data_IF_011416505572
#
_entry.id   IF_011416505572
#
_cell.length_a   1.000
_cell.length_b   1.000
_cell.length_c   1.000
_cell.angle_alpha   90.00
_cell.angle_beta   90.00
_cell.angle_gamma   90.00
#
_symmetry.space_group_name_H-M   'P 1'
#
loop_
_entity.id
_entity.type
_entity.pdbx_description
1 polymer ?
#
# COMPACT_ATOMS: atom_id res chain seq x y z
N UNK A 1 -13.23 -0.40 1.15
CA UNK A 1 -13.28 0.44 -0.30
C UNK A 1 -14.62 0.73 -0.02
N UNK A 2 -15.37 1.60 -0.28
CA UNK A 2 -16.99 2.10 -0.06
C UNK A 2 -17.77 1.64 -1.38
N UNK A 3 -17.31 0.95 -2.41
CA UNK A 3 -18.00 0.27 -3.63
C UNK A 3 -18.33 -1.01 -3.65
N UNK A 4 -19.51 -1.12 -3.60
CA UNK A 4 -20.08 -2.30 -3.98
C UNK A 4 -19.31 -3.38 -4.72
N UNK A 5 -18.83 -4.86 -5.22
CA UNK A 5 -18.71 -5.14 -6.00
C UNK A 5 -18.84 -6.70 -5.77
N UNK A 6 -19.49 -7.37 -6.80
CA UNK A 6 -19.84 -8.79 -7.16
C UNK A 6 -19.32 -9.69 -7.89
N UNK A 7 -18.96 -10.89 -7.79
CA UNK A 7 -17.99 -11.36 -8.84
C UNK A 7 -18.43 -12.77 -9.07
N UNK A 8 -18.77 -13.70 -9.91
CA UNK A 8 -18.80 -14.90 -10.15
C UNK A 8 -20.47 -15.34 -9.49
N UNK A 9 -20.85 -16.28 -9.08
CA UNK A 9 -22.21 -16.93 -8.60
C UNK A 9 -22.94 -16.91 -7.03
N UNK A 10 -23.59 -16.17 -7.24
CA UNK A 10 -23.99 -16.06 -5.29
C UNK A 10 -25.34 -16.30 -5.36
N UNK A 11 -26.07 -17.00 -4.50
CA UNK A 11 -27.62 -16.82 -4.41
C UNK A 11 -28.46 -15.62 -4.09
N UNK A 12 -29.80 -15.63 -4.34
CA UNK A 12 -30.36 -14.33 -4.37
C UNK A 12 -30.61 -13.68 -3.00
N UNK A 13 -30.40 -14.70 -1.85
CA UNK A 13 -29.99 -14.09 -0.73
C UNK A 13 -28.71 -14.56 0.50
N UNK A 14 -28.47 -13.55 1.22
CA UNK A 14 -27.67 -14.36 1.86
C UNK A 14 -27.78 -15.95 2.89
N UNK A 15 -27.38 -16.54 3.37
CA UNK A 15 -27.83 -17.23 3.76
C UNK A 15 -28.61 -18.31 4.11
N UNK A 16 -28.86 -18.88 2.74
CA UNK A 16 -29.82 -19.71 2.55
C UNK A 16 -29.14 -20.58 1.50
N UNK A 17 -30.11 -21.70 1.59
CA UNK A 17 -29.36 -23.14 0.49
C UNK A 17 -28.85 -22.68 -0.56
N UNK A 18 -27.83 -22.66 -0.99
CA UNK A 18 -26.83 -22.61 -2.03
C UNK A 18 -26.26 -23.72 -2.61
N UNK A 19 -26.77 -24.40 -3.42
CA UNK A 19 -26.40 -25.94 -3.71
C UNK A 19 -25.46 -26.09 -5.20
N UNK A 20 -24.51 -27.01 -5.33
CA UNK A 20 -24.03 -27.39 -6.12
C UNK A 20 -24.83 -28.32 -7.25
N UNK A 21 -24.50 -28.29 -8.19
CA UNK A 21 -24.89 -29.71 -9.06
C UNK A 21 -25.20 -30.86 -8.94
N UNK A 22 -24.43 -31.36 -7.90
CA UNK A 22 -24.43 -32.73 -7.21
C UNK A 22 -25.41 -32.76 -6.24
N UNK A 23 -26.30 -31.37 -5.78
CA UNK A 23 -26.89 -31.29 -4.78
C UNK A 23 -26.43 -31.06 -3.50
N UNK A 24 -24.57 -31.22 -3.41
CA UNK A 24 -23.95 -30.54 -1.71
C UNK A 24 -24.35 -29.07 -1.96
N UNK A 25 -24.17 -28.80 -0.75
CA UNK A 25 -24.02 -27.03 -0.39
C UNK A 25 -22.80 -26.24 -0.18
N UNK A 26 -22.93 -25.06 -1.51
CA UNK A 26 -21.09 -24.40 -1.48
C UNK A 26 -21.39 -24.03 0.18
N UNK A 27 -20.20 -23.19 0.51
CA UNK A 27 -20.16 -23.31 1.99
C UNK A 27 -20.11 -21.54 1.59
N UNK A 28 -20.87 -20.85 2.81
CA UNK A 28 -20.61 -19.66 3.00
C UNK A 28 -19.61 -19.31 4.38
N UNK A 29 -19.02 -18.13 3.68
CA UNK A 29 -18.15 -17.23 4.72
C UNK A 29 -18.14 -15.70 4.43
N UNK A 30 -18.41 -15.58 6.26
CA UNK A 30 -18.72 -13.75 6.08
C UNK A 30 -17.80 -13.66 6.15
N UNK A 31 -16.72 -12.85 5.33
CA UNK A 31 -15.51 -12.02 5.73
C UNK A 31 -15.81 -11.16 6.31
N UNK A 32 -15.92 -10.54 7.59
CA UNK A 32 -16.16 -9.48 8.38
C UNK A 32 -15.33 -8.41 8.92
N UNK A 33 -14.85 -6.94 9.36
CA UNK A 33 -14.28 -5.97 9.69
C UNK A 33 -15.01 -5.47 10.98
N UNK A 34 -13.91 -5.35 11.88
CA UNK A 34 -14.53 -4.26 12.88
C UNK A 34 -15.54 -5.24 14.32
N UNK A 35 -15.45 -6.20 14.39
CA UNK A 35 -16.47 -6.69 14.79
C UNK A 35 -17.52 -7.02 14.31
N UNK A 36 -17.99 -7.38 12.64
CA UNK A 36 -19.31 -6.96 12.05
C UNK A 36 -19.47 -5.95 11.65
N UNK A 37 -18.63 -4.89 12.75
CA UNK A 37 -19.49 -3.46 12.39
C UNK A 37 -18.82 -2.98 10.93
N UNK A 38 -17.88 -2.86 10.67
CA UNK A 38 -17.04 -2.97 9.31
C UNK A 38 -17.90 -3.00 8.07
N UNK A 39 -16.21 -2.77 6.80
CA UNK A 39 -16.31 -3.39 5.60
C UNK A 39 -16.75 -5.05 5.98
N UNK A 40 -17.42 -5.41 5.07
CA UNK A 40 -17.59 -7.15 4.74
C UNK A 40 -18.16 -7.68 3.44
N UNK A 41 -17.48 -8.38 2.82
CA UNK A 41 -17.75 -9.67 2.20
C UNK A 41 -18.14 -10.81 2.09
N UNK A 42 -19.29 -11.50 1.80
CA UNK A 42 -19.93 -12.25 1.65
C UNK A 42 -19.30 -13.40 0.68
N UNK A 43 -18.46 -14.82 0.70
CA UNK A 43 -18.44 -15.69 -0.35
C UNK A 43 -18.58 -16.59 -0.40
N UNK A 44 -18.38 -17.49 -1.06
CA UNK A 44 -19.16 -19.37 -1.29
C UNK A 44 -18.26 -19.86 -1.78
N UNK A 45 -17.71 -20.81 -1.22
CA UNK A 45 -16.42 -21.53 -1.42
C UNK A 45 -17.33 -22.49 -1.74
N UNK A 46 -16.08 -23.65 -2.64
CA UNK A 46 -15.90 -25.18 -2.82
C UNK A 46 -16.00 -26.26 -1.86
N UNK A 47 -14.71 -25.97 -0.64
CA UNK A 47 -14.81 -26.36 -0.05
C UNK A 47 -15.14 -25.86 1.77
N UNK A 48 -15.07 -26.30 2.81
CA UNK A 48 -15.17 -25.71 4.04
C UNK A 48 -14.05 -24.77 4.30
N UNK A 49 -13.95 -23.68 4.35
CA UNK A 49 -12.66 -22.51 4.54
C UNK A 49 -12.30 -22.91 5.99
N UNK A 50 -12.93 -23.73 6.87
CA UNK A 50 -12.32 -24.25 8.07
C UNK A 50 -11.18 -25.48 8.62
N UNK A 51 -10.79 -25.88 7.45
CA UNK A 51 -10.11 -26.87 7.10
C UNK A 51 -8.31 -26.76 7.32
N UNK A 52 -8.43 -26.26 8.25
CA UNK A 52 -6.46 -26.38 8.71
C UNK A 52 -6.35 -27.67 8.95
N UNK A 53 -5.43 -28.18 8.81
CA UNK A 53 -5.01 -29.60 9.03
C UNK A 53 -3.47 -29.08 9.89
N UNK A 54 -2.84 -29.02 9.65
CA UNK A 54 -1.54 -28.12 10.81
C UNK A 54 -0.78 -26.80 10.89
N UNK A 55 -0.76 -26.28 11.83
CA UNK A 55 -0.46 -24.54 12.16
C UNK A 55 0.70 -25.19 13.08
N UNK A 56 2.17 -24.30 11.77
CA UNK A 56 3.34 -24.33 12.29
C UNK A 56 4.05 -22.92 12.55
N UNK A 57 4.45 -22.51 13.36
CA UNK A 57 5.16 -21.46 14.11
C UNK A 57 6.46 -21.33 13.30
N UNK A 58 7.30 -20.72 12.06
CA UNK A 58 8.41 -20.55 11.45
C UNK A 58 9.46 -19.20 12.24
N UNK A 59 9.18 -18.27 11.91
CA UNK A 59 10.48 -17.18 12.33
C UNK A 59 9.72 -15.91 12.25
N UNK A 60 9.78 -14.75 13.66
CA UNK A 60 9.89 -13.69 13.46
C UNK A 60 10.06 -12.75 12.39
N UNK A 61 9.51 -11.61 12.40
CA UNK A 61 9.83 -10.82 10.67
C UNK A 61 9.68 -9.56 11.78
N UNK A 62 9.47 -9.02 13.05
CA UNK A 62 9.51 -7.92 13.89
C UNK A 62 10.80 -7.54 13.52
N UNK A 63 10.68 -6.19 13.40
CA UNK A 63 11.32 -4.66 12.66
C UNK A 63 12.37 -4.62 13.92
N UNK A 64 14.00 -4.59 14.03
CA UNK A 64 14.71 -4.40 14.66
C UNK A 64 14.82 -3.11 15.02
N UNK A 65 14.72 -2.24 16.24
CA UNK A 65 14.95 -0.72 16.13
C UNK A 65 16.45 -0.45 16.39
N UNK A 66 16.84 0.04 15.55
CA UNK A 66 17.76 1.15 15.45
C UNK A 66 18.33 1.87 16.84
N UNK A 67 19.43 1.65 17.36
CA UNK A 67 20.39 2.58 18.84
C UNK A 67 21.70 3.10 18.42
N UNK A 68 21.92 4.08 18.85
CA UNK A 68 20.34 5.49 19.12
C UNK A 68 19.31 5.01 17.96
N UNK A 69 18.22 5.70 18.12
CA UNK A 69 17.35 5.98 17.11
C UNK A 69 17.22 7.62 17.46
N UNK A 70 17.73 8.37 16.36
CA UNK A 70 17.98 9.96 16.86
C UNK A 70 17.08 10.60 15.96
N UNK A 71 16.25 11.58 16.96
CA UNK A 71 15.51 12.66 16.26
C UNK A 71 16.55 13.73 15.04
N UNK A 72 16.45 13.49 13.68
CA UNK A 72 16.94 13.95 12.57
C UNK A 72 16.39 13.24 11.53
N UNK A 73 16.75 14.28 10.03
CA UNK A 73 15.85 13.66 8.76
C UNK A 73 17.28 12.94 8.43
N UNK A 74 16.61 12.12 7.57
CA UNK A 74 16.87 10.75 7.67
C UNK A 74 16.73 10.24 5.62
N UNK A 75 17.67 10.09 4.82
CA UNK A 75 17.70 9.46 3.69
C UNK A 75 18.23 8.79 3.66
N UNK A 76 17.09 7.66 3.14
CA UNK A 76 17.29 6.14 2.55
C UNK A 76 17.66 5.66 0.99
N UNK A 77 18.48 4.69 0.63
CA UNK A 77 18.74 4.88 -0.72
C UNK A 77 18.06 3.40 -1.10
N UNK A 78 16.56 3.44 -1.36
CA UNK A 78 15.90 2.24 -1.02
C UNK A 78 16.29 1.24 -2.33
N UNK A 79 16.77 1.64 -3.61
CA UNK A 79 17.16 0.81 -4.15
C UNK A 79 18.57 -0.27 -4.03
N UNK A 80 19.15 -0.21 -3.15
CA UNK A 80 19.72 -0.29 -2.37
C UNK A 80 19.90 -1.58 -1.64
N UNK A 81 18.54 -1.58 -1.50
CA UNK A 81 18.14 -3.17 -0.56
C UNK A 81 18.17 -4.22 -1.06
N UNK A 82 18.74 -5.28 -0.89
CA UNK A 82 18.99 -6.51 -1.83
C UNK A 82 17.92 -7.22 -2.65
N UNK A 83 18.28 -7.72 -3.70
CA UNK A 83 16.93 -8.26 -4.12
C UNK A 83 17.06 -9.84 -3.72
N UNK A 84 15.83 -10.38 -3.67
CA UNK A 84 15.65 -11.98 -2.79
C UNK A 84 15.01 -12.84 -4.15
N UNK A 85 15.27 -13.88 -4.32
CA UNK A 85 13.97 -14.80 -5.02
C UNK A 85 12.65 -14.54 -4.22
N UNK A 86 12.88 -14.66 -2.89
CA UNK A 86 11.49 -15.28 -2.49
C UNK A 86 10.66 -13.87 -2.06
N UNK A 87 9.28 -13.47 -2.44
CA UNK A 87 8.05 -12.46 -1.62
C UNK A 87 8.55 -11.76 -0.22
N UNK A 88 8.48 -12.51 0.42
CA UNK A 88 8.65 -12.99 1.45
C UNK A 88 9.72 -11.94 2.14
N UNK A 89 11.15 -12.93 2.22
CA UNK A 89 12.57 -12.70 2.14
C UNK A 89 13.07 -11.86 1.26
N UNK A 90 12.82 -11.14 0.56
CA UNK A 90 12.73 -9.54 0.10
C UNK A 90 11.99 -8.72 0.92
N UNK A 91 11.23 -8.66 1.44
CA UNK A 91 10.62 -7.83 2.56
C UNK A 91 11.06 -7.16 3.99
N UNK A 92 11.85 -5.95 3.47
CA UNK A 92 12.82 -5.21 4.95
C UNK A 92 12.28 -3.92 5.52
N UNK A 93 11.69 -4.09 6.20
CA UNK A 93 10.92 -2.88 7.35
C UNK A 93 12.07 -2.08 7.64
N UNK A 94 11.90 -0.92 7.05
CA UNK A 94 12.76 -0.04 7.12
C UNK A 94 12.51 1.30 7.96
N UNK A 95 10.85 1.64 8.69
CA UNK A 95 10.36 2.85 9.54
C UNK A 95 9.15 1.80 9.75
N UNK A 96 9.04 1.93 11.43
CA UNK A 96 8.11 1.22 12.23
C UNK A 96 7.46 2.29 13.33
N UNK A 97 5.96 2.50 13.17
CA UNK A 97 5.82 3.01 14.65
C UNK A 97 4.55 1.81 15.44
N UNK A 98 3.32 1.91 16.41
CA UNK A 98 2.85 0.82 16.70
C UNK A 98 1.32 0.85 16.00
N UNK A 99 1.31 1.72 14.58
CA UNK A 99 0.24 1.75 13.68
C UNK A 99 0.47 1.48 12.26
N UNK A 100 1.56 1.04 11.53
CA UNK A 100 2.32 0.89 10.70
C UNK A 100 3.96 0.98 10.47
N UNK A 101 3.74 -0.55 9.33
CA UNK A 101 5.27 -0.94 8.86
C UNK A 101 5.37 -0.10 7.54
N UNK A 102 6.55 0.78 7.20
CA UNK A 102 7.19 0.99 5.80
C UNK A 102 8.28 -0.09 5.38
N UNK A 103 7.86 -0.63 4.26
CA UNK A 103 8.45 -1.57 3.81
C UNK A 103 9.14 -1.53 2.52
N UNK A 104 10.28 -1.87 2.27
CA UNK A 104 10.88 -2.23 0.62
C UNK A 104 11.19 -3.31 0.26
N UNK A 105 10.78 -3.92 -1.04
CA UNK A 105 10.99 -5.10 -1.33
C UNK A 105 11.30 -4.99 -2.58
N UNK A 106 12.49 -6.00 -2.73
CA UNK A 106 12.69 -6.87 -4.32
C UNK A 106 13.27 -8.20 -4.80
N UNK A 107 11.64 -8.77 -4.47
CA UNK A 107 11.40 -9.88 -5.44
C UNK A 107 11.73 -10.04 -6.53
N UNK A 108 12.69 -11.34 -7.28
CA UNK A 108 13.27 -11.79 -8.39
C UNK A 108 12.13 -12.55 -9.19
N UNK A 109 11.68 -13.49 -8.14
CA UNK A 109 10.46 -14.45 -8.31
C UNK A 109 9.18 -14.24 -8.07
N UNK A 110 8.06 -15.12 -8.83
CA UNK A 110 7.45 -15.10 -8.57
C UNK A 110 6.86 -16.09 -7.33
N UNK A 111 5.63 -15.76 -6.38
CA UNK A 111 5.38 -16.75 -5.31
C UNK A 111 4.94 -18.22 -5.77
N UNK A 112 5.77 -19.21 -5.86
CA UNK A 112 5.58 -20.21 -6.35
C UNK A 112 4.95 -21.59 -5.96
N UNK A 113 5.76 -21.63 -4.18
CA UNK A 113 5.85 -22.57 -3.48
C UNK A 113 4.46 -22.68 -2.42
N UNK A 114 4.28 -21.43 -2.02
CA UNK A 114 3.06 -20.84 -0.73
C UNK A 114 1.93 -20.13 -1.48
N UNK A 115 0.97 -19.46 -0.72
CA UNK A 115 0.50 -19.11 -0.31
C UNK A 115 0.84 -17.89 0.36
N UNK A 116 0.35 -16.63 0.47
CA UNK A 116 0.90 -15.76 1.66
C UNK A 116 -0.75 -14.47 2.07
N UNK A 117 -0.98 -14.43 3.10
CA UNK A 117 -1.98 -13.79 4.06
C UNK A 117 -1.28 -12.97 5.40
N UNK A 118 -1.12 -12.03 5.50
CA UNK A 118 -1.16 -11.00 6.32
C UNK A 118 -2.62 -10.42 7.03
N UNK A 119 -2.13 -11.04 8.30
CA UNK A 119 -3.46 -11.01 9.09
C UNK A 119 -3.35 -9.93 10.23
N UNK A 120 -2.17 -9.30 10.53
CA UNK A 120 -1.84 -7.33 11.28
C UNK A 120 -2.44 -6.56 10.58
N UNK A 121 -2.38 -6.65 8.93
CA UNK A 121 -2.57 -5.20 8.51
C UNK A 121 -3.11 -5.44 6.93
N UNK A 122 -3.87 -4.23 6.62
CA UNK A 122 -4.08 -4.05 5.53
C UNK A 122 -2.49 -3.22 4.71
N UNK A 123 -2.20 -4.16 3.40
CA UNK A 123 -0.92 -3.71 2.58
C UNK A 123 -1.64 -2.75 1.20
N UNK A 124 -1.00 -1.92 1.28
CA UNK A 124 -0.42 -0.64 0.49
C UNK A 124 0.79 -0.88 -0.44
N UNK A 125 0.30 -1.75 -1.67
CA UNK A 125 2.18 -2.30 -2.33
C UNK A 125 2.18 -1.31 -3.76
N UNK A 126 3.13 -0.49 -3.65
CA UNK A 126 3.26 0.54 -4.57
C UNK A 126 4.15 -0.18 -5.57
N UNK A 127 4.15 -0.05 -6.84
CA UNK A 127 5.00 -0.93 -7.88
C UNK A 127 5.69 0.29 -8.25
N UNK A 128 6.89 0.76 -7.73
CA UNK A 128 7.47 1.26 -8.53
C UNK A 128 8.51 0.76 -9.53
N UNK A 129 8.68 -0.52 -9.93
CA UNK A 129 9.54 -1.28 -10.65
C UNK A 129 8.56 -2.33 -10.69
N UNK A 130 8.46 -3.43 -12.37
CA UNK A 130 7.97 -4.44 -12.60
C UNK A 130 6.79 -4.70 -12.77
N UNK A 131 6.31 -5.82 -13.33
CA UNK A 131 4.91 -5.87 -13.72
C UNK A 131 4.73 -7.33 -13.32
N UNK A 132 3.27 -7.71 -13.49
CA UNK A 132 2.45 -9.19 -13.16
C UNK A 132 1.32 -9.26 -12.70
N UNK A 133 0.70 -10.11 -11.85
CA UNK A 133 -0.69 -9.99 -11.74
C UNK A 133 -0.54 -10.60 -9.89
N UNK A 134 -1.31 -9.83 -9.26
CA UNK A 134 -1.90 -9.89 -8.00
C UNK A 134 -3.07 -11.03 -8.11
N UNK A 135 -2.98 -12.26 -7.21
CA UNK A 135 -3.52 -13.41 -7.56
C UNK A 135 -4.13 -13.86 -6.08
N UNK A 136 -5.39 -13.55 -5.67
CA UNK A 136 -6.58 -13.54 -4.68
C UNK A 136 -7.49 -14.63 -4.78
N UNK A 137 -7.85 -14.71 -3.30
CA UNK A 137 -8.92 -15.62 -3.29
C UNK A 137 -10.06 -15.00 -3.85
N UNK A 138 -10.27 -13.70 -3.64
CA UNK A 138 -11.36 -12.81 -4.75
C UNK A 138 -11.05 -11.95 -5.93
N UNK A 139 -10.44 -13.30 -6.12
CA UNK A 139 -10.03 -12.55 -7.87
C UNK A 139 -8.49 -11.67 -8.39
N UNK A 140 -7.80 -11.86 -9.42
CA UNK A 140 -6.96 -11.33 -10.33
C UNK A 140 -6.97 -9.88 -10.38
N UNK A 141 -5.71 -9.46 -9.84
CA UNK A 141 -5.79 -7.58 -10.62
C UNK A 141 -4.13 -8.08 -11.36
N UNK A 142 -3.97 -7.28 -12.49
CA UNK A 142 -2.97 -6.85 -13.56
C UNK A 142 -2.61 -5.81 -12.61
N UNK A 143 -1.15 -5.93 -12.27
CA UNK A 143 -0.27 -4.41 -12.16
C UNK A 143 0.85 -4.43 -13.16
N UNK A 144 1.62 -2.94 -12.90
CA UNK A 144 2.68 -2.38 -13.42
C UNK A 144 3.07 -1.28 -12.70
N UNK A 145 3.86 -0.76 -13.17
CA UNK A 145 4.62 0.42 -13.26
C UNK A 145 3.99 1.63 -12.65
N UNK A 146 3.91 2.32 -11.03
CA UNK A 146 3.08 3.39 -10.93
C UNK A 146 1.48 2.81 -10.31
N UNK A 147 1.33 1.46 -10.37
CA UNK A 147 0.22 1.21 -9.69
C UNK A 147 0.42 0.94 -7.59
N UNK A 148 -0.75 1.54 -7.56
CA UNK A 148 -0.92 0.74 -5.89
C UNK A 148 -2.05 -0.43 -6.70
N UNK A 149 -1.32 -1.45 -5.35
CA UNK A 149 -2.02 -2.53 -4.92
C UNK A 149 -2.80 -2.59 -3.37
N UNK A 150 -4.29 -2.01 -3.20
CA UNK A 150 -4.59 -2.47 -1.91
C UNK A 150 -5.22 -3.92 -1.64
N UNK A 151 -4.09 -4.83 -0.25
CA UNK A 151 -4.59 -5.90 -0.19
C UNK A 151 -5.20 -6.09 1.26
N UNK A 152 -6.36 -5.61 1.23
CA UNK A 152 -6.85 -6.05 2.71
C UNK A 152 -6.72 -7.17 3.47
N UNK A 153 -6.15 -7.08 5.07
CA UNK A 153 -5.78 -7.86 6.08
C UNK A 153 -7.03 -9.07 5.92
N UNK A 154 -5.84 -9.89 5.85
CA UNK A 154 -6.55 -11.72 5.71
C UNK A 154 -6.98 -12.33 4.59
N UNK A 155 -6.61 -11.45 3.35
CA UNK A 155 -6.54 -11.83 2.15
C UNK A 155 -5.83 -12.64 1.86
N UNK A 156 -5.88 -13.67 1.27
CA UNK A 156 -5.15 -14.75 0.92
C UNK A 156 -4.56 -14.57 -0.34
N UNK A 157 -3.20 -14.21 -1.05
CA UNK A 157 -2.79 -14.20 -2.28
C UNK A 157 -1.87 -14.72 -2.51
N UNK A 158 -0.98 -14.88 -3.98
CA UNK A 158 0.00 -14.35 -4.29
C UNK A 158 0.79 -13.92 -5.42
N UNK A 159 1.90 -13.14 -5.81
CA UNK A 159 2.16 -12.53 -7.00
C UNK A 159 2.73 -13.54 -7.72
N UNK A 160 2.35 -13.27 -9.23
CA UNK A 160 3.23 -13.83 -10.30
C UNK A 160 3.60 -12.58 -11.26
N UNK A 161 5.47 -12.65 -10.92
CA UNK A 161 5.90 -11.46 -11.43
C UNK A 161 6.24 -11.89 -13.02
N UNK A 162 6.22 -10.81 -14.08
CA UNK A 162 7.25 -10.78 -15.51
C UNK A 162 7.84 -10.37 -15.53
N UNK A 163 8.60 -9.62 -14.51
CA UNK A 163 10.26 -9.19 -14.66
C UNK A 163 10.78 -9.89 -13.24
N UNK A 164 11.94 -9.55 -13.38
CA UNK A 164 13.15 -9.88 -11.98
C UNK A 164 13.93 -8.66 -11.48
N UNK A 165 13.61 -7.67 -12.05
CA UNK A 165 14.07 -6.32 -11.42
C UNK A 165 12.90 -6.04 -10.58
N UNK A 166 12.25 -6.41 -10.11
CA UNK A 166 11.00 -5.71 -9.08
C UNK A 166 11.24 -4.61 -7.91
N UNK A 167 10.62 -4.04 -8.08
CA UNK A 167 10.97 -2.72 -6.65
C UNK A 167 9.39 -2.04 -6.30
N UNK A 168 9.52 -2.93 -4.88
CA UNK A 168 8.45 -2.46 -4.00
C UNK A 168 8.15 -1.12 -2.80
N UNK A 169 7.25 -0.28 -2.70
CA UNK A 169 7.10 0.11 -1.69
C UNK A 169 6.19 -0.21 -0.68
N UNK A 170 6.08 -0.59 0.33
CA UNK A 170 5.17 -1.21 0.72
C UNK A 170 4.74 -0.56 2.13
N UNK A 171 3.46 -0.11 2.86
CA UNK A 171 2.86 0.12 3.51
C UNK A 171 1.68 -0.60 4.20
N UNK A 172 2.78 -1.41 5.68
CA UNK A 172 1.31 -2.29 5.97
C UNK A 172 0.87 -1.33 7.17
N UNK A 173 -0.61 -1.04 7.46
CA UNK A 173 -1.73 -0.30 8.07
C UNK A 173 -2.41 -1.30 9.19
N UNK A 174 -2.03 -0.84 10.10
CA UNK A 174 -2.80 -1.94 11.29
C UNK A 174 -4.19 -1.15 11.35
N UNK A 175 -4.60 -0.39 10.72
CA UNK A 175 -5.96 0.28 10.21
C UNK A 175 -6.51 0.12 8.90
N UNK A 176 -7.56 0.22 8.61
CA UNK A 176 -8.25 -0.36 7.25
C UNK A 176 -7.65 1.15 6.53
N UNK A 177 -7.20 0.85 5.32
CA UNK A 177 -7.13 1.87 4.03
C UNK A 177 -8.54 2.33 3.30
N UNK A 178 -8.39 3.64 3.29
CA UNK A 178 -9.73 4.28 2.73
C UNK A 178 -9.55 5.13 1.67
N UNK A 179 -10.29 5.09 0.81
CA UNK A 179 -10.19 6.86 -0.13
C UNK A 179 -10.87 7.89 0.85
N UNK A 180 -10.04 8.85 0.80
CA UNK A 180 -9.83 10.35 1.60
C UNK A 180 -11.57 10.55 1.78
N UNK A 181 -11.92 11.01 2.56
CA UNK A 181 -13.40 11.64 3.45
C UNK A 181 -13.71 12.49 2.67
N UNK A 182 -12.73 13.48 2.46
CA UNK A 182 -13.02 14.36 1.97
C UNK A 182 -13.04 15.22 0.39
N UNK A 183 -12.82 13.63 -0.02
CA UNK A 183 -13.51 13.33 -1.56
C UNK A 183 -14.72 12.57 -1.71
N UNK A 184 -15.06 12.33 -0.47
CA UNK A 184 -16.84 11.45 -0.62
C UNK A 184 -17.80 12.39 0.12
N UNK A 185 -18.81 12.04 -1.10
CA UNK A 185 -20.12 12.66 -0.20
C UNK A 185 -20.97 11.70 1.12
N UNK A 186 -21.77 11.80 1.87
CA UNK A 186 -22.02 10.95 2.94
C UNK A 186 -22.60 9.73 2.10
N UNK A 187 -23.25 9.48 0.86
CA UNK A 187 -23.49 8.24 -0.08
C UNK A 187 -22.21 7.46 0.01
N UNK A 188 -21.41 7.83 0.59
CA UNK A 188 -20.04 7.07 -0.08
C UNK A 188 -19.54 7.18 -1.82
N UNK A 189 -19.74 7.79 -2.10
CA UNK A 189 -19.44 8.13 -3.63
C UNK A 189 -18.46 9.62 -3.70
N UNK A 190 -17.75 9.21 -4.55
CA UNK A 190 -16.59 10.25 -5.08
C UNK A 190 -17.08 11.41 -5.68
N UNK A 191 -16.59 12.89 -5.12
CA UNK A 191 -17.00 13.68 -5.42
C UNK A 191 -16.22 14.14 -6.71
N UNK A 192 -17.25 14.82 -7.48
CA UNK A 192 -16.98 15.71 -8.83
C UNK A 192 -15.63 16.51 -8.71
N UNK A 193 -15.10 17.23 -8.03
CA UNK A 193 -14.08 17.48 -7.63
C UNK A 193 -12.74 16.74 -7.22
N UNK A 194 -13.09 15.45 -7.30
CA UNK A 194 -11.72 14.34 -6.57
C UNK A 194 -10.93 14.47 -7.42
N UNK A 195 -9.52 14.11 -6.98
CA UNK A 195 -8.16 13.66 -8.21
C UNK A 195 -8.80 12.58 -8.88
N UNK A 196 -9.13 11.83 -8.34
CA UNK A 196 -9.79 10.43 -9.28
C UNK A 196 -11.18 9.78 -8.76
N UNK A 197 -11.83 9.33 -9.67
CA UNK A 197 -13.17 8.74 -9.32
C UNK A 197 -13.47 7.20 -9.46
N UNK A 198 -14.46 6.71 -8.93
CA UNK A 198 -14.55 5.03 -9.65
C UNK A 198 -13.92 4.41 -10.37
N UNK A 199 -14.08 5.19 -11.26
CA UNK A 199 -13.46 4.38 -13.05
C UNK A 199 -12.37 4.00 -12.60
N UNK A 200 -11.36 4.92 -11.84
CA UNK A 200 -10.05 4.82 -11.93
C UNK A 200 -9.56 3.43 -11.25
N UNK A 201 -10.45 3.02 -10.19
CA UNK A 201 -10.35 1.73 -9.47
C UNK A 201 -10.40 0.61 -9.86
N UNK A 202 -9.38 -0.13 -10.10
CA UNK A 202 -9.47 -1.56 -10.88
C UNK A 202 -9.82 -2.62 -9.64
N UNK A 203 -10.78 -3.42 -10.37
CA UNK A 203 -11.15 -4.39 -9.28
C UNK A 203 -10.89 -5.51 -10.14
N UNK A 204 -11.03 -6.53 -9.36
CA UNK A 204 -11.14 -7.80 -10.00
C UNK A 204 -12.04 -8.63 -10.32
N UNK A 205 -11.97 -8.51 -12.18
CA UNK A 205 -12.55 -8.65 -12.77
C UNK A 205 -13.06 -10.67 -13.35
N UNK A 206 -12.68 -11.45 -12.88
CA UNK A 206 -12.42 -12.84 -13.13
C UNK A 206 -11.91 -13.41 -11.99
N UNK A 207 -12.69 -14.44 -11.55
CA UNK A 207 -12.09 -15.51 -10.33
C UNK A 207 -11.49 -16.90 -10.68
N UNK A 208 -10.78 -17.11 -10.15
CA UNK A 208 -9.83 -18.38 -10.37
C UNK A 208 -10.05 -19.57 -9.35
N UNK A 209 -11.19 -20.40 -9.68
CA UNK A 209 -11.51 -20.89 -8.48
C UNK A 209 -11.23 -22.45 -8.77
N UNK A 210 -10.61 -23.20 -7.39
CA UNK A 210 -9.79 -24.46 -7.57
C UNK A 210 -10.68 -24.88 -6.84
N UNK A 211 -11.21 -26.75 -7.09
CA UNK A 211 -11.99 -27.65 -5.68
C UNK A 211 -10.97 -28.86 -5.73
N UNK A 212 -9.52 -28.22 -5.77
CA UNK A 212 -8.78 -29.72 -5.81
C UNK A 212 -8.64 -29.49 -3.66
N UNK A 213 -8.44 -31.05 -3.86
CA UNK A 213 -7.77 -31.52 -1.86
C UNK A 213 -6.72 -31.58 -2.12
N UNK A 214 -6.14 -31.54 -0.88
CA UNK A 214 -4.67 -31.67 -0.96
C UNK A 214 -3.71 -30.83 0.32
N UNK A 215 -2.49 -30.78 0.38
CA UNK A 215 -1.68 -30.22 1.09
C UNK A 215 -1.26 -28.87 0.71
N UNK A 216 -2.01 -27.80 0.93
CA UNK A 216 -1.87 -26.18 0.33
C UNK A 216 -0.87 -25.30 1.88
N UNK A 217 -0.11 -24.62 1.06
CA UNK A 217 0.79 -24.29 2.45
C UNK A 217 0.17 -22.72 2.38
N UNK A 218 0.16 -22.48 3.35
CA UNK A 218 -0.31 -20.48 3.52
C UNK A 218 0.29 -20.10 4.43
N UNK A 219 1.22 -19.40 4.25
CA UNK A 219 1.99 -18.58 5.08
C UNK A 219 1.04 -17.53 5.62
N UNK A 220 1.20 -17.24 7.23
CA UNK A 220 0.14 -16.26 7.75
C UNK A 220 1.05 -15.19 8.87
N UNK A 221 1.64 -14.06 8.20
CA UNK A 221 1.58 -13.05 9.26
C UNK A 221 0.58 -12.72 10.66
N UNK A 222 1.34 -13.12 11.50
CA UNK A 222 0.37 -12.51 12.75
C UNK A 222 1.41 -12.30 13.85
N UNK A 223 0.53 -10.95 14.47
CA UNK A 223 1.63 -10.16 15.81
C UNK A 223 3.68 -10.34 14.69
N UNK A 224 3.91 -9.99 13.71
CA UNK A 224 5.23 -10.11 13.59
C UNK A 224 5.97 -11.12 13.25
N UNK A 225 5.22 -12.27 13.14
CA UNK A 225 5.53 -14.06 12.55
C UNK A 225 5.10 -13.96 12.27
N UNK A 226 5.21 -15.15 11.44
CA UNK A 226 5.30 -16.06 9.78
C UNK A 226 4.73 -17.43 10.92
N UNK A 227 3.35 -18.03 10.19
CA UNK A 227 3.33 -19.35 10.65
C UNK A 227 2.86 -19.54 8.87
N UNK A 228 3.12 -20.98 8.72
CA UNK A 228 2.97 -22.33 8.11
C UNK A 228 1.63 -22.81 8.89
N UNK A 229 0.24 -22.70 7.65
CA UNK A 229 -0.88 -23.36 7.71
C UNK A 229 -1.01 -24.14 6.62
N UNK A 230 -1.16 -25.58 6.94
CA UNK A 230 -1.82 -26.51 5.73
C UNK A 230 -3.33 -26.38 5.87
N UNK A 231 -3.57 -26.16 4.61
CA UNK A 231 -5.12 -26.34 4.55
C UNK A 231 -5.64 -27.67 3.85
N UNK A 232 -6.67 -28.10 3.51
CA UNK A 232 -7.11 -29.56 3.20
C UNK A 232 -7.13 -29.33 1.68
N UNK A 233 -7.74 -28.49 1.24
CA UNK A 233 -8.28 -27.70 -0.24
C UNK A 233 -7.19 -26.64 -0.68
N UNK A 234 -7.31 -26.24 -2.20
CA UNK A 234 -6.87 -25.14 -2.75
C UNK A 234 -7.13 -23.94 -2.06
N UNK A 235 -6.52 -22.56 -1.66
CA UNK A 235 -7.08 -21.51 -1.03
C UNK A 235 -8.47 -20.83 -2.00
N UNK A 236 -7.77 -20.93 -3.25
CA UNK A 236 -8.68 -20.11 -4.15
C UNK A 236 -9.78 -20.93 -4.72
N UNK A 237 -10.91 -21.64 -3.89
CA UNK A 237 -12.06 -22.00 -3.80
C UNK A 237 -13.14 -21.41 -3.73
N UNK A 238 -13.46 -19.99 -3.97
CA UNK A 238 -14.25 -18.83 -3.92
C UNK A 238 -15.19 -18.94 -5.32
N UNK A 239 -16.48 -19.59 -5.52
CA UNK A 239 -17.26 -19.35 -6.58
C UNK A 239 -18.01 -18.43 -7.17
N UNK A 240 -17.98 -17.48 -5.97
CA UNK A 240 -18.67 -16.08 -5.97
C UNK A 240 -18.60 -15.54 -4.45
N UNK A 241 -18.68 -13.85 -4.61
CA UNK A 241 -18.95 -13.53 -3.66
C UNK A 241 -19.45 -11.59 -3.82
N UNK A 242 -19.99 -11.29 -2.91
CA UNK A 242 -20.13 -9.69 -3.06
C UNK A 242 -19.66 -9.26 -1.63
N UNK A 243 -19.77 -7.76 -1.68
CA UNK A 243 -19.73 -7.17 -0.70
C UNK A 243 -18.72 -5.51 -0.72
N UNK A 244 -17.76 -5.20 0.15
CA UNK A 244 -17.19 -3.91 0.04
C UNK A 244 -15.50 -4.55 0.42
N UNK A 245 -15.28 -5.63 0.93
CA UNK A 245 -14.21 -5.96 1.59
C UNK A 245 -13.08 -7.11 0.42
N UNK A 246 -12.78 -6.28 -0.07
CA UNK A 246 -11.86 -7.42 -1.57
C UNK A 246 -10.40 -6.38 -2.27
N UNK A 247 -9.35 -6.41 -2.55
CA UNK A 247 -8.30 -6.53 -3.62
C UNK A 247 -8.84 -5.37 -4.52
N UNK A 248 -8.05 -3.96 -4.28
CA UNK A 248 -7.91 -3.34 -5.81
C UNK A 248 -6.76 -2.59 -6.08
N UNK A 249 -7.07 -1.87 -7.18
CA UNK A 249 -5.54 -1.31 -7.57
C UNK A 249 -5.84 0.28 -8.22
N UNK A 250 -4.98 1.43 -8.19
CA UNK A 250 -5.14 2.00 -9.03
C UNK A 250 -3.59 3.11 -9.03
N UNK A 251 -3.96 3.29 -10.49
CA UNK A 251 -2.58 3.86 -10.84
C UNK A 251 -2.31 5.45 -10.32
N UNK A 252 -1.25 5.64 -9.94
CA UNK A 252 -0.92 6.95 -9.40
C UNK A 252 -0.61 8.24 -10.35
N UNK A 253 -1.03 7.49 -11.93
CA UNK A 253 -0.85 8.34 -13.49
C UNK A 253 -2.29 8.84 -13.47
N UNK A 254 -3.22 8.14 -12.44
CA UNK A 254 -4.45 8.46 -12.93
C UNK A 254 -5.08 9.67 -11.60
N UNK A 255 -4.05 10.43 -11.34
CA UNK A 255 -4.25 11.08 -9.89
C UNK A 255 -4.68 12.67 -10.67
N UNK A 256 -5.69 13.02 -11.05
CA UNK A 256 -5.58 14.34 -11.32
C UNK A 256 -5.23 15.60 -10.65
N UNK A 257 -4.11 16.00 -10.58
CA UNK A 257 -3.87 17.26 -9.42
C UNK A 257 -4.50 18.52 -9.38
N UNK A 258 -4.81 18.83 -8.24
CA UNK A 258 -5.24 20.13 -7.91
C UNK A 258 -4.81 21.44 -7.92
N UNK A 259 -4.73 22.32 -8.62
CA UNK A 259 -3.79 23.16 -9.09
C UNK A 259 -4.98 24.88 -8.83
N UNK A 260 -4.41 25.65 -7.76
CA UNK A 260 -4.99 26.81 -8.04
C UNK A 260 -4.34 28.56 -8.04
N UNK A 261 -5.07 29.38 -7.93
CA UNK A 261 -4.28 30.72 -7.78
C UNK A 261 -3.30 30.89 -6.78
N UNK A 262 -3.72 30.59 -5.60
CA UNK A 262 -2.90 30.27 -4.46
C UNK A 262 -2.41 29.05 -4.07
N UNK A 263 -1.55 28.95 -3.07
CA UNK A 263 -0.74 27.36 -3.07
C UNK A 263 -1.74 26.79 -2.30
N UNK A 264 -1.66 25.57 -2.84
CA UNK A 264 -2.90 24.77 -2.81
C UNK A 264 -1.70 23.31 -1.85
N UNK A 265 -2.13 22.84 -0.36
CA UNK A 265 -1.73 22.57 0.24
C UNK A 265 -1.68 20.98 0.04
N UNK A 266 -0.72 20.03 0.96
CA UNK A 266 -0.60 18.49 0.41
C UNK A 266 -1.69 18.14 0.41
N UNK A 267 -3.15 18.35 1.70
CA UNK A 267 -4.61 17.52 1.58
C UNK A 267 -4.81 17.39 0.39
N UNK A 268 -4.69 18.14 -0.86
CA UNK A 268 -5.10 18.00 -1.98
C UNK A 268 -4.63 16.98 -3.25
N UNK A 269 -3.29 16.37 -2.46
CA UNK A 269 -2.57 15.53 -3.44
C UNK A 269 -3.25 14.16 -2.57
N UNK A 270 -3.80 14.08 -1.45
CA UNK A 270 -4.43 12.61 -0.39
C UNK A 270 -5.25 11.66 -1.56
N UNK A 271 -4.34 10.67 -1.59
CA UNK A 271 -4.73 9.39 -2.28
C UNK A 271 -5.47 8.19 -1.25
N UNK A 272 -4.84 8.03 -0.50
CA UNK A 272 -5.99 7.08 0.94
C UNK A 272 -5.46 7.57 2.38
N UNK A 273 -6.64 7.38 3.19
CA UNK A 273 -6.73 7.69 4.35
C UNK A 273 -6.70 6.45 5.49
N UNK A 274 -6.28 6.38 6.35
CA UNK A 274 -6.05 5.74 7.74
C UNK A 274 -6.71 6.16 9.08
N UNK A 275 -6.96 6.20 9.88
CA UNK A 275 -7.14 6.46 11.34
C UNK A 275 -4.78 6.81 12.03
N UNK A 276 -4.36 6.55 11.14
CA UNK A 276 -3.34 6.61 11.79
C UNK A 276 -1.85 7.37 10.83
N UNK A 277 -2.46 7.25 9.53
CA UNK A 277 -1.49 8.19 8.07
C UNK A 277 -2.67 8.71 7.44
N UNK A 278 -2.20 9.59 6.11
CA UNK A 278 -2.56 10.01 5.34
C UNK A 278 -1.20 9.44 4.17
N UNK A 279 -1.92 9.09 2.85
CA UNK A 279 -0.90 9.08 1.51
C UNK A 279 -1.36 9.96 0.79
N UNK A 280 -0.71 10.81 -0.07
CA UNK A 280 -0.55 11.32 -0.80
C UNK A 280 0.34 11.32 -2.07
N UNK A 281 -0.22 11.62 -3.04
CA UNK A 281 0.43 10.96 -4.47
C UNK A 281 0.74 12.67 -5.16
N UNK A 282 2.38 12.88 -5.11
CA UNK A 282 2.70 13.57 -5.81
C UNK A 282 2.79 13.29 -7.44
N UNK A 283 2.13 14.48 -8.37
CA UNK A 283 2.34 14.11 -9.88
C UNK A 283 2.68 15.28 -10.75
N UNK A 284 3.54 14.66 -11.93
CA UNK A 284 3.42 16.06 -13.02
C UNK A 284 2.21 16.54 -12.66
N UNK A 285 2.06 18.30 -12.87
CA UNK A 285 1.32 19.56 -12.51
C UNK A 285 1.65 21.08 -12.56
N UNK A 286 0.67 21.60 -13.23
CA UNK A 286 0.81 22.27 -13.12
C UNK A 286 1.18 23.27 -11.96
N UNK A 287 2.05 24.11 -11.51
CA UNK A 287 2.35 25.13 -10.15
C UNK A 287 1.29 26.21 -10.28
N UNK A 288 0.91 26.95 -8.63
CA UNK A 288 0.15 27.48 -8.45
C UNK A 288 0.55 29.13 -9.34
N UNK A 289 -0.79 29.34 -10.19
CA UNK A 289 -1.06 30.32 -11.05
C UNK A 289 -0.95 32.13 -10.75
N UNK A 290 -0.50 32.13 -9.39
CA UNK A 290 -0.26 33.55 -8.92
C UNK A 290 0.56 34.13 -9.41
N UNK A 291 0.70 35.40 -10.01
CA UNK A 291 1.79 36.30 -10.49
C UNK A 291 3.59 36.15 -9.61
N UNK A 292 2.77 36.11 -8.34
CA UNK A 292 3.97 36.49 -7.22
C UNK A 292 4.06 34.63 -6.84
N UNK A 293 3.81 33.77 -7.54
CA UNK A 293 4.00 32.59 -6.72
C UNK A 293 5.18 31.93 -6.50
N UNK A 294 5.77 31.13 -5.33
CA UNK A 294 6.58 30.69 -5.22
C UNK A 294 6.79 29.19 -5.60
N UNK A 295 6.61 28.52 -6.73
CA UNK A 295 6.42 26.93 -7.04
C UNK A 295 7.45 26.24 -5.86
N UNK A 296 8.26 26.47 -5.51
CA UNK A 296 8.69 25.37 -4.19
C UNK A 296 7.81 25.46 -2.97
N UNK A 297 7.88 24.36 -2.14
CA UNK A 297 6.65 24.42 -0.91
C UNK A 297 7.67 25.46 0.05
N UNK A 298 6.62 25.83 0.79
CA UNK A 298 7.59 26.43 2.30
C UNK A 298 8.08 25.92 3.21
N UNK A 299 9.33 26.23 4.23
CA UNK A 299 9.45 25.46 5.16
C UNK A 299 8.65 25.32 5.98
N UNK A 300 8.26 24.34 6.59
CA UNK A 300 7.00 23.95 7.59
C UNK A 300 7.37 22.83 8.97
N UNK A 301 6.83 22.36 10.05
CA UNK A 301 6.85 21.76 10.56
C UNK A 301 5.87 20.95 11.29
N UNK A 302 5.74 19.89 10.75
CA UNK A 302 4.25 18.77 11.46
C UNK A 302 5.03 18.59 12.90
N UNK A 303 4.19 19.12 13.78
CA UNK A 303 4.53 19.01 14.72
C UNK A 303 3.91 17.67 15.39
N UNK A 304 2.67 16.63 14.87
CA UNK A 304 2.32 15.72 15.46
C UNK A 304 2.48 14.48 14.17
N UNK A 305 3.16 14.59 12.87
CA UNK A 305 3.23 13.83 12.01
C UNK A 305 4.56 13.63 11.79
N UNK A 306 5.06 12.30 11.30
CA UNK A 306 5.99 11.89 10.73
C UNK A 306 5.98 11.88 9.25
N UNK A 307 6.83 13.02 8.44
CA UNK A 307 7.01 12.67 7.22
C UNK A 307 7.85 11.54 6.28
N UNK A 308 6.63 11.04 5.81
CA UNK A 308 7.96 9.89 4.43
C UNK A 308 7.75 10.21 3.06
N UNK A 309 9.05 10.44 2.65
CA UNK A 309 8.38 10.85 1.20
C UNK A 309 9.43 9.40 0.37
N UNK A 310 8.55 8.83 -0.31
CA UNK A 310 9.22 7.67 -1.45
C UNK A 310 8.97 8.59 -3.33
N UNK A 311 10.28 8.93 -3.60
CA UNK A 311 10.68 8.96 -4.67
C UNK A 311 10.89 8.49 -5.88
N UNK A 312 9.65 8.65 -6.82
CA UNK A 312 9.60 7.43 -7.74
C UNK A 312 10.08 7.99 -9.23
N UNK A 313 9.70 9.60 -9.61
CA UNK A 313 10.58 9.79 -10.87
C UNK A 313 10.45 11.15 -11.28
N UNK A 314 11.04 11.76 -12.25
CA UNK A 314 10.65 13.27 -12.22
C UNK A 314 12.16 13.98 -11.84
N UNK A 315 11.89 15.57 -11.83
CA UNK A 315 12.72 16.38 -11.18
C UNK A 315 12.09 16.89 -9.84
N UNK A 316 13.03 16.53 -8.26
CA UNK A 316 12.67 16.88 -7.25
C UNK A 316 13.25 17.86 -6.96
N UNK A 317 12.87 18.80 -7.62
CA UNK A 317 13.30 20.58 -7.32
C UNK A 317 13.17 20.74 -5.81
N UNK A 318 12.79 20.89 -4.97
CA UNK A 318 12.49 21.22 -3.50
C UNK A 318 14.22 20.48 -3.16
N UNK A 319 14.75 19.31 -3.36
CA UNK A 319 15.90 18.94 -2.83
C UNK A 319 16.80 18.41 -3.80
N UNK A 320 17.98 18.61 -2.84
CA UNK A 320 19.33 18.16 -4.15
C UNK A 320 19.58 16.54 -3.44
N UNK A 321 20.20 16.16 -4.51
CA UNK A 321 20.94 14.32 -4.28
C UNK A 321 19.79 14.01 -3.87
N UNK A 322 18.79 13.73 -4.41
CA UNK A 322 17.74 12.79 -4.70
C UNK A 322 17.59 11.98 -5.65
N UNK A 323 17.27 10.51 -5.79
CA UNK A 323 17.00 9.67 -6.49
C UNK A 323 16.08 8.86 -6.37
N UNK A 324 15.57 8.30 -7.79
CA UNK A 324 14.53 7.24 -7.58
C UNK A 324 15.03 6.03 -6.91
N UNK A 325 13.68 6.03 -5.96
CA UNK A 325 13.98 4.88 -5.53
C UNK A 325 14.60 5.58 -3.77
N UNK A 326 14.95 6.38 -3.43
CA UNK A 326 14.73 7.01 -2.08
C UNK A 326 14.14 7.04 -1.14
N UNK A 327 14.34 7.02 -0.01
CA UNK A 327 13.25 8.29 0.88
C UNK A 327 13.40 8.65 1.84
N UNK A 328 12.91 9.84 1.95
CA UNK A 328 13.33 10.79 2.79
C UNK A 328 12.49 10.38 4.51
N UNK A 329 12.72 10.49 5.01
CA UNK A 329 12.21 10.77 6.67
C UNK A 329 12.21 12.03 7.18
N UNK A 330 10.97 13.19 7.59
CA UNK A 330 11.23 14.48 8.12
C UNK A 330 10.41 14.12 9.75
N UNK A 331 11.04 13.95 10.88
CA UNK A 331 10.52 13.45 11.62
C UNK A 331 9.27 15.18 12.88
N UNK A 332 8.54 14.47 13.25
CA UNK A 332 7.70 15.58 13.54
C UNK A 332 8.65 16.34 14.95
N UNK A 333 8.09 17.53 14.79
CA UNK A 333 9.07 18.91 15.60
C UNK A 333 10.12 19.49 14.40
N UNK A 334 11.07 18.69 14.14
CA UNK A 334 11.80 19.21 13.29
C UNK A 334 11.71 20.53 11.85
N UNK A 335 11.54 21.58 11.90
CA UNK A 335 11.62 22.55 10.78
C UNK A 335 12.40 21.94 9.54
N UNK A 336 11.66 21.52 8.44
CA UNK A 336 12.24 21.43 7.31
C UNK A 336 11.43 21.98 5.81
N UNK A 337 11.97 21.68 4.61
CA UNK A 337 11.55 22.24 3.44
C UNK A 337 11.92 22.14 2.58
N UNK A 338 12.44 23.07 1.71
CA UNK A 338 13.28 23.12 0.35
C UNK A 338 14.80 23.35 0.69
N UNK A 339 15.89 23.13 -0.10
CA UNK A 339 17.22 22.74 -0.17
C UNK A 339 17.80 24.17 0.07
N UNK A 340 18.17 24.64 0.79
CA UNK A 340 19.16 26.39 -0.02
C UNK A 340 19.09 26.67 -1.26
N UNK A 341 18.28 27.76 -1.86
CA UNK A 341 18.44 28.31 -3.31
C UNK A 341 17.59 27.73 -4.54
N UNK A 342 16.50 26.68 -3.82
CA UNK A 342 15.46 25.80 -4.39
C UNK A 342 14.34 26.73 -4.64
N UNK A 343 14.00 27.53 -3.48
CA UNK A 343 12.56 28.29 -3.44
C UNK A 343 12.85 29.42 -4.81
N UNK A 344 14.02 30.25 -4.70
CA UNK A 344 14.30 30.76 -5.71
C UNK A 344 14.70 30.60 -6.41
N UNK A 345 15.34 29.21 -7.04
CA UNK A 345 15.28 29.09 -8.62
C UNK A 345 13.90 28.22 -9.08
N UNK A 346 13.31 28.17 -8.40
CA UNK A 346 12.11 27.71 -8.82
C UNK A 346 11.03 29.17 -9.31
N UNK A 347 11.28 30.09 -8.74
CA UNK A 347 10.58 31.25 -9.22
C UNK A 347 10.19 31.15 -10.89
N UNK A 348 9.15 31.54 -11.67
CA UNK A 348 8.78 31.99 -12.83
C UNK A 348 8.70 30.44 -13.17
N UNK A 349 9.01 28.93 -13.25
CA UNK A 349 8.61 27.84 -13.37
C UNK A 349 7.30 27.46 -13.27
N UNK A 350 6.91 26.86 -14.38
CA UNK A 350 5.17 26.81 -14.61
C UNK A 350 4.41 25.34 -14.32
N UNK A 351 5.51 24.16 -14.23
CA UNK A 351 5.21 22.98 -13.80
C UNK A 351 6.04 22.13 -12.98
N UNK A 352 6.20 20.90 -12.85
CA UNK A 352 6.82 19.81 -12.02
C UNK A 352 6.69 18.39 -13.38
N UNK A 353 7.50 18.07 -13.38
CA UNK A 353 8.04 16.14 -13.85
C UNK A 353 7.64 15.30 -12.37
N UNK A 354 7.57 16.16 -11.10
CA UNK A 354 7.70 14.88 -10.23
C UNK A 354 6.53 13.83 -10.07
N UNK A 355 7.11 12.83 -9.47
CA UNK A 355 6.55 11.63 -9.28
C UNK A 355 6.70 11.18 -7.93
N UNK A 356 5.88 11.04 -6.51
CA UNK A 356 6.63 11.19 -5.10
C UNK A 356 5.28 10.21 -5.36
N UNK A 357 5.48 9.45 -3.73
CA UNK A 357 4.71 8.68 -2.84
C UNK A 357 4.75 9.13 -1.22
N UNK A 358 3.83 10.25 -0.68
CA UNK A 358 4.34 10.61 0.59
C UNK A 358 3.61 9.89 1.69
N UNK A 359 3.92 9.40 2.72
CA UNK A 359 3.17 8.82 3.90
C UNK A 359 3.34 9.76 5.06
N UNK A 360 2.32 10.80 5.41
CA UNK A 360 2.10 11.26 6.71
C UNK A 360 1.84 10.53 8.06
N UNK A 361 2.71 10.32 9.01
CA UNK A 361 2.23 9.33 10.16
C UNK A 361 1.73 10.41 11.34
N UNK A 362 0.59 9.66 11.81
CA UNK A 362 -0.01 10.61 13.39
C UNK A 362 0.70 10.45 14.63
N UNK A 363 1.80 9.22 14.25
CA UNK A 363 2.41 8.68 15.42
C UNK A 363 3.96 8.77 14.88
N UNK A 364 5.35 9.31 16.01
CA UNK A 364 6.49 9.22 15.11
C UNK A 364 6.99 7.47 14.88
N UNK A 365 7.42 7.29 13.90
CA UNK A 365 8.48 6.53 13.23
C UNK A 365 9.78 6.26 13.93
N UNK A 366 9.70 4.93 14.32
CA UNK A 366 11.22 4.28 14.60
C UNK A 366 12.44 3.74 13.72
N UNK A 367 13.26 4.36 13.00
CA UNK A 367 13.95 3.86 12.38
C UNK A 367 14.51 2.44 12.53
N UNK A 368 14.44 1.57 11.80
CA UNK A 368 15.22 0.22 11.84
C UNK A 368 16.77 0.01 11.58
N UNK A 369 17.30 -1.51 11.93
CA UNK A 369 18.45 -1.95 11.78
C UNK A 369 18.37 -1.81 10.54
N UNK A 370 17.52 -2.42 9.46
CA UNK A 370 17.50 -2.40 8.25
C UNK A 370 18.00 -1.10 7.44
N UNK A 371 17.16 0.12 7.86
CA UNK A 371 17.15 0.96 7.14
C UNK A 371 18.77 1.58 7.70
N UNK A 372 18.89 1.68 8.70
CA UNK A 372 20.97 2.17 8.90
C UNK A 372 21.45 1.51 7.71
N UNK A 373 21.58 0.38 7.12
CA UNK A 373 22.24 0.16 6.31
C UNK A 373 22.24 0.38 4.85
N UNK A 374 20.97 1.42 4.57
CA UNK A 374 21.15 2.26 3.15
C UNK A 374 20.78 3.41 4.15
N UNK A 375 21.32 4.05 4.84
CA UNK A 375 20.72 5.10 5.07
C UNK A 375 22.28 5.99 4.77
N UNK A 376 21.99 7.27 4.71
CA UNK A 376 22.62 8.55 4.35
C UNK A 376 22.94 9.62 6.08
N UNK A 377 24.03 9.23 6.90
CA UNK A 377 24.32 9.91 8.33
C UNK A 377 24.15 11.22 7.81
N UNK A 378 24.39 11.99 6.70
CA UNK A 378 24.74 13.32 7.11
C UNK A 378 23.65 14.09 6.40
N UNK A 379 22.75 13.29 6.43
CA UNK A 379 21.37 14.15 4.94
C UNK A 379 20.66 15.07 5.73
N UNK A 380 20.60 14.81 7.12
CA UNK A 380 19.78 16.51 8.30
C UNK A 380 21.34 17.66 7.98
N UNK A 381 22.48 17.21 7.32
CA UNK A 381 23.01 19.07 7.34
C UNK A 381 23.31 19.20 5.74
N UNK A 382 22.10 18.61 5.21
CA UNK A 382 22.33 19.10 3.46
C UNK A 382 21.39 20.43 3.71
N UNK A 383 21.03 20.69 4.58
CA UNK A 383 19.99 22.50 4.73
C UNK A 383 21.03 23.27 5.04
N UNK A 384 21.94 23.26 5.43
CA UNK A 384 23.41 24.09 5.87
C UNK A 384 23.94 24.88 4.87
N UNK A 385 24.07 26.06 4.54
CA UNK A 385 24.89 26.74 3.32
C UNK A 385 26.58 26.78 3.99
#
# INVERSE_FOLDING_TARGET
MPIYHKLGTIPHKRHIQFTKPNGDLYYEQLFGTVGFDGMSTNSYHEQRPTQVKEIRAQYSVAPIIAKPNNIQSYRLRGFEVPAEDDFLESRKIVLTNSDCHIVLAAPRKSTTSYFYKNTDSDEMIFIHKGSGKLRTIYGNLDFKYGDYLIVPRGIIYKIDFDTEDNRLFIVESHAPIYTPKQYRNWFGQLLEHSPFCERDIRRPEELETYNEKGDFLIKVKKNDEIFDLIYASHPFDVVGYDGFNYPYAFSIHNFEPITGRVHMPPPVHQTFETTAFVVCSFVPRLYDYHPLAIPAPYNHSNIDADEVLYYVDGDFMSRNDIEAGHISLHPAGIPHGPHPGAAERSIGKKETLELAVMVDTFKPLMVTEEALKISDDTYFQSWLE
#
